data_IF_814996655217
#
_entry.id   IF_814996655217
#
_cell.length_a   1.000
_cell.length_b   1.000
_cell.length_c   1.000
_cell.angle_alpha   90.00
_cell.angle_beta   90.00
_cell.angle_gamma   90.00
#
_symmetry.space_group_name_H-M   'P 1'
#
loop_
_entity.id
_entity.type
_entity.pdbx_description
1 polymer ?
#
# COMPACT_ATOMS: atom_id res chain seq x y z
N UNK A 1 21.72 10.32 1.37
CA UNK A 1 21.81 9.62 -0.27
C UNK A 1 20.41 8.91 0.58
N UNK A 2 19.42 8.68 -0.02
CA UNK A 2 18.77 7.38 -0.11
C UNK A 2 19.42 6.05 -1.52
N UNK A 3 19.36 5.37 -0.79
CA UNK A 3 19.92 4.16 -1.91
C UNK A 3 18.33 3.81 -2.50
N UNK A 4 18.52 3.54 -3.30
CA UNK A 4 17.39 2.61 -4.31
C UNK A 4 16.70 1.57 -4.00
N UNK A 5 15.33 1.45 -3.28
CA UNK A 5 15.20 0.01 -2.56
C UNK A 5 14.28 -0.83 -3.70
N UNK A 6 14.80 -2.01 -4.26
CA UNK A 6 13.70 -2.40 -5.44
C UNK A 6 12.33 -3.64 -4.19
N UNK A 7 12.43 -3.61 -3.34
CA UNK A 7 11.41 -4.08 -2.43
C UNK A 7 10.61 -3.65 -2.03
N UNK A 8 9.12 -3.53 -2.33
CA UNK A 8 7.96 -2.94 -1.93
C UNK A 8 7.95 -3.03 -0.39
N UNK A 9 7.61 -1.83 0.42
CA UNK A 9 7.43 -2.09 2.13
C UNK A 9 6.75 -1.02 2.35
N UNK A 10 5.73 -1.06 3.59
CA UNK A 10 4.65 -0.82 4.20
C UNK A 10 5.07 0.85 3.95
N UNK A 11 5.91 1.16 3.97
CA UNK A 11 6.33 2.47 4.08
C UNK A 11 5.98 2.97 2.90
N UNK A 12 5.74 2.59 1.93
CA UNK A 12 5.95 2.96 0.47
C UNK A 12 4.19 3.01 -0.01
N UNK A 13 3.69 2.69 1.16
CA UNK A 13 2.13 3.16 1.22
C UNK A 13 1.58 4.52 1.85
N UNK A 14 0.75 5.17 1.70
CA UNK A 14 0.25 5.99 2.67
C UNK A 14 -1.17 5.56 2.75
N UNK A 15 -1.83 5.37 3.90
CA UNK A 15 -3.14 5.14 3.90
C UNK A 15 -4.25 6.83 4.44
N UNK A 16 -5.20 7.12 3.97
CA UNK A 16 -6.04 8.09 4.41
C UNK A 16 -7.38 7.50 5.00
N UNK A 17 -7.89 7.29 5.83
CA UNK A 17 -8.94 7.51 6.10
C UNK A 17 -10.28 8.00 5.21
N UNK A 18 -11.13 7.30 4.56
CA UNK A 18 -11.97 8.48 3.79
C UNK A 18 -13.76 8.59 4.39
N UNK A 19 -13.81 7.39 4.90
CA UNK A 19 -15.14 6.78 5.19
C UNK A 19 -15.50 5.55 5.95
N UNK A 20 -16.06 5.02 7.11
CA UNK A 20 -16.34 4.19 7.91
C UNK A 20 -15.61 2.72 6.68
N UNK A 21 -14.80 2.28 7.11
CA UNK A 21 -14.19 0.73 6.73
C UNK A 21 -13.79 1.18 5.24
N UNK A 22 -12.94 2.59 4.94
CA UNK A 22 -12.50 2.62 3.45
C UNK A 22 -11.42 3.88 3.90
N UNK A 23 -10.42 3.40 3.09
CA UNK A 23 -9.05 3.81 2.65
C UNK A 23 -8.97 4.40 1.10
N UNK A 24 -8.33 5.73 1.43
CA UNK A 24 -7.25 5.79 0.28
C UNK A 24 -6.52 5.55 0.43
N UNK A 25 -5.55 4.73 -0.38
CA UNK A 25 -4.42 4.30 -0.48
C UNK A 25 -3.53 4.79 -1.71
N UNK A 26 -2.25 5.42 -0.95
CA UNK A 26 -1.60 5.93 -1.89
C UNK A 26 -0.41 5.28 -1.81
N UNK A 27 0.14 4.50 -3.31
CA UNK A 27 1.56 3.13 -3.47
C UNK A 27 2.43 4.74 -4.13
N UNK A 28 4.24 4.92 -3.52
CA UNK A 28 4.77 5.31 -3.72
C UNK A 28 5.89 4.60 -4.62
N UNK A 29 6.79 4.59 -5.38
CA UNK A 29 7.46 3.22 -5.82
C UNK A 29 8.76 4.01 -5.38
N UNK A 30 9.58 2.88 -4.79
CA UNK A 30 11.25 3.83 -4.24
C UNK A 30 12.08 3.54 -5.54
N UNK A 31 11.67 2.90 -6.37
CA UNK A 31 12.43 2.66 -7.57
C UNK A 31 12.35 4.21 -8.55
N UNK A 32 11.03 4.39 -8.97
CA UNK A 32 11.10 5.81 -10.21
C UNK A 32 10.44 6.38 -9.44
N UNK A 33 9.82 6.71 -8.18
CA UNK A 33 9.16 8.14 -7.16
C UNK A 33 7.64 8.41 -8.15
N UNK A 34 7.11 7.00 -8.93
CA UNK A 34 5.97 7.52 -9.31
C UNK A 34 4.64 7.24 -8.49
N UNK A 35 3.61 7.07 -8.29
CA UNK A 35 2.75 7.25 -7.53
C UNK A 35 0.99 6.80 -7.95
N UNK A 36 0.61 6.24 -7.39
CA UNK A 36 -0.77 5.82 -7.97
C UNK A 36 -1.70 5.86 -6.40
N UNK A 37 -2.51 6.01 -6.24
CA UNK A 37 -3.74 5.93 -5.63
C UNK A 37 -5.62 5.47 -6.13
N UNK A 38 -5.69 4.30 -4.49
CA UNK A 38 -7.27 3.70 -5.25
C UNK A 38 -8.06 3.86 -3.83
N UNK A 39 -9.12 3.63 -3.86
CA UNK A 39 -10.08 3.43 -2.71
C UNK A 39 -9.78 1.88 -2.47
N UNK A 40 -10.05 1.65 -1.42
CA UNK A 40 -9.96 0.19 -0.68
C UNK A 40 -11.10 0.48 0.69
N UNK A 41 -11.69 -0.38 -0.04
CA UNK A 41 -13.14 -1.06 0.96
C UNK A 41 -12.53 -2.33 1.57
N UNK A 42 -11.71 -3.19 0.88
CA UNK A 42 -11.58 -4.55 1.32
C UNK A 42 -10.88 -4.59 2.62
N UNK A 43 -11.45 -4.44 3.93
CA UNK A 43 -10.83 -4.11 5.38
C UNK A 43 -10.39 -5.76 5.59
N UNK A 44 -10.32 -6.65 4.89
CA UNK A 44 -9.41 -8.21 5.71
C UNK A 44 -8.08 -8.03 4.81
N UNK A 45 -7.69 -7.11 3.63
CA UNK A 45 -6.29 -6.69 2.88
C UNK A 45 -6.03 -5.53 3.74
N UNK A 46 -6.85 -4.92 4.35
CA UNK A 46 -6.25 -3.55 4.96
C UNK A 46 -5.62 -3.98 6.78
N UNK A 47 -6.54 -4.91 7.09
CA UNK A 47 -5.94 -5.77 8.79
C UNK A 47 -4.76 -6.29 8.22
N UNK A 48 -4.28 -7.13 7.01
CA UNK A 48 -3.15 -8.00 6.48
C UNK A 48 -1.96 -7.29 6.30
N UNK A 49 -2.16 -5.86 6.04
CA UNK A 49 -1.47 -4.81 5.50
C UNK A 49 -1.21 -4.02 6.61
N UNK A 50 -1.77 -3.11 6.44
CA UNK A 50 -1.93 -1.77 7.57
C UNK A 50 -1.56 -1.90 9.09
N UNK A 51 -2.30 -3.26 9.65
CA UNK A 51 -3.12 -3.19 10.88
C UNK A 51 -1.93 -4.34 11.29
N UNK A 52 -1.25 -5.20 10.59
CA UNK A 52 -0.50 -6.48 10.99
C UNK A 52 0.98 -5.77 10.91
N UNK A 53 1.24 -6.70 12.66
CA UNK A 53 2.30 -6.38 13.18
C UNK A 53 3.59 -6.52 11.99
N UNK A 54 3.74 -7.97 11.32
CA UNK A 54 4.31 -8.10 10.37
C UNK A 54 3.49 -8.12 8.79
N UNK A 55 3.51 -7.61 7.77
CA UNK A 55 2.51 -7.72 7.00
C UNK A 55 3.37 -8.73 6.22
N UNK A 56 2.58 -9.76 5.54
CA UNK A 56 3.31 -10.63 4.77
C UNK A 56 3.80 -9.77 3.19
N UNK A 57 4.43 -10.36 2.47
CA UNK A 57 5.12 -9.71 1.68
C UNK A 57 4.07 -9.92 0.17
N UNK A 58 3.06 -10.74 0.17
CA UNK A 58 2.37 -11.64 -0.83
C UNK A 58 1.04 -10.16 -0.68
N UNK A 59 0.93 -9.93 0.66
CA UNK A 59 -0.20 -9.36 1.00
C UNK A 59 -0.03 -7.70 0.70
N UNK A 60 1.29 -6.90 0.56
CA UNK A 60 2.05 -5.90 0.38
C UNK A 60 2.12 -6.14 -1.40
N UNK A 61 2.48 -6.95 -2.10
CA UNK A 61 2.66 -7.21 -3.24
C UNK A 61 0.75 -7.11 -4.24
N UNK A 62 0.10 -7.96 -3.20
CA UNK A 62 -1.20 -7.38 -3.28
C UNK A 62 -2.07 -6.07 -4.06
N UNK A 63 -1.49 -5.76 -2.56
CA UNK A 63 -2.10 -4.18 -2.49
C UNK A 63 -1.27 -3.14 -3.60
N UNK A 64 -0.29 -3.44 -3.73
CA UNK A 64 0.36 -2.43 -4.41
C UNK A 64 -0.44 -2.86 -6.19
N UNK A 65 -0.69 -3.98 -6.12
CA UNK A 65 -1.18 -4.45 -7.65
C UNK A 65 -2.51 -3.97 -7.95
N UNK A 66 -3.29 -3.76 -6.93
CA UNK A 66 -4.31 -2.69 -6.80
C UNK A 66 -4.55 -1.51 -7.01
N UNK A 67 -3.81 -1.09 -6.30
CA UNK A 67 -3.28 0.36 -6.25
C UNK A 67 -3.11 1.36 -7.53
N UNK A 68 -2.19 -0.06 -8.29
CA UNK A 68 -1.79 0.72 -9.72
C UNK A 68 -2.47 0.40 -10.81
N UNK A 69 -4.45 -0.58 -10.19
CA UNK A 69 -4.73 -0.63 -11.24
C UNK A 69 -6.21 0.03 -11.20
N UNK A 70 -6.22 0.76 -10.07
CA UNK A 70 -7.72 0.96 -9.74
C UNK A 70 -7.18 2.71 -10.23
#
# INVERSE_FOLDING_TARGET
MTTKRNKTELSDFRFEPKSHGCYKVTYTSPVTYKTWSAIINDMTLIDATKNAFEPKRRDLDLLKSIVKNG
#
